data_IF_828782114931
#
_entry.id   IF_828782114931
#
_cell.length_a   1.000
_cell.length_b   1.000
_cell.length_c   1.000
_cell.angle_alpha   90.00
_cell.angle_beta   90.00
_cell.angle_gamma   90.00
#
_symmetry.space_group_name_H-M   'P 1'
#
loop_
_entity.id
_entity.type
_entity.pdbx_description
1 polymer ?
#
# COMPACT_ATOMS: atom_id res chain seq x y z
N UNK A 1 4.54 17.34 4.21
CA UNK A 1 5.89 16.31 4.27
C UNK A 1 5.18 15.42 3.11
N UNK A 2 5.91 14.82 2.36
CA UNK A 2 5.64 14.24 1.32
C UNK A 2 5.37 12.60 1.73
N UNK A 3 4.28 12.29 1.27
CA UNK A 3 3.99 10.53 1.84
C UNK A 3 3.63 9.67 1.01
N UNK A 4 3.70 7.94 0.61
CA UNK A 4 3.06 7.76 -0.44
C UNK A 4 2.49 6.21 0.92
N UNK A 5 0.98 5.98 0.50
CA UNK A 5 0.29 4.67 0.98
C UNK A 5 1.06 3.02 0.31
N UNK A 6 0.74 2.59 1.57
CA UNK A 6 0.37 1.08 0.85
C UNK A 6 -0.01 0.04 1.98
N UNK A 7 -1.02 -0.57 0.53
CA UNK A 7 -2.37 -1.12 1.21
C UNK A 7 -1.87 -2.81 0.68
N UNK A 8 -2.53 -3.82 1.49
CA UNK A 8 -3.11 -4.91 0.55
C UNK A 8 -4.59 -5.96 1.61
N UNK A 9 -4.72 -6.52 0.78
CA UNK A 9 -5.87 -7.46 1.09
C UNK A 9 -5.68 -8.03 2.33
N UNK A 10 -4.24 -8.96 2.46
CA UNK A 10 -3.55 -9.21 2.96
C UNK A 10 -1.96 -9.06 3.85
N UNK A 11 -2.07 -8.62 4.93
CA UNK A 11 -0.04 -8.04 5.15
C UNK A 11 1.13 -9.23 5.11
N UNK A 12 1.49 -9.81 4.14
CA UNK A 12 2.79 -10.37 4.29
C UNK A 12 4.33 -9.74 4.70
N UNK A 13 4.70 -10.39 6.01
CA UNK A 13 5.63 -9.65 6.64
C UNK A 13 6.86 -9.12 5.57
N UNK A 14 7.16 -10.88 4.61
CA UNK A 14 8.18 -10.76 3.70
C UNK A 14 7.93 -9.84 3.04
N UNK A 15 6.52 -9.82 2.55
CA UNK A 15 6.41 -8.92 1.22
C UNK A 15 6.60 -7.37 1.61
N UNK A 16 6.31 -6.99 2.85
CA UNK A 16 6.39 -5.73 3.73
C UNK A 16 7.73 -5.04 3.52
N UNK A 17 8.34 -6.44 4.03
CA UNK A 17 9.90 -5.90 4.46
C UNK A 17 10.99 -5.78 3.23
N UNK A 18 9.89 -6.96 2.30
CA UNK A 18 11.08 -6.25 0.63
C UNK A 18 10.71 -5.53 -0.43
N UNK A 19 9.28 -4.65 0.25
CA UNK A 19 9.11 -3.55 -0.27
C UNK A 19 9.53 -2.63 -0.11
N UNK A 20 9.43 -2.82 1.60
CA UNK A 20 10.31 -1.07 2.40
C UNK A 20 11.81 -1.01 2.01
N UNK A 21 12.16 -2.00 2.10
CA UNK A 21 13.64 -2.19 1.90
C UNK A 21 14.63 -2.35 0.78
N UNK A 22 13.78 -1.94 -0.44
CA UNK A 22 13.68 -1.53 -1.71
C UNK A 22 13.42 0.13 -2.15
N UNK A 23 11.95 0.06 -1.53
CA UNK A 23 11.90 1.66 -1.50
C UNK A 23 12.58 2.94 -0.68
N UNK A 24 13.43 2.14 0.32
CA UNK A 24 14.40 2.69 1.04
C UNK A 24 15.85 3.01 0.43
N UNK A 25 16.30 2.00 -0.16
CA UNK A 25 17.20 1.52 -0.52
C UNK A 25 17.91 3.04 -0.90
N UNK A 26 19.42 2.84 -0.68
CA UNK A 26 20.33 4.01 -0.28
C UNK A 26 20.32 4.68 -2.20
N UNK A 27 20.79 3.77 -2.81
CA UNK A 27 20.95 4.15 -4.23
C UNK A 27 19.75 5.04 -4.81
N UNK A 28 18.11 5.10 -4.12
CA UNK A 28 17.59 5.43 -4.94
C UNK A 28 17.60 6.81 -4.34
N UNK A 29 17.64 8.38 -5.08
CA UNK A 29 17.92 9.91 -4.52
C UNK A 29 16.07 10.39 -3.66
N UNK A 30 15.61 9.29 -3.18
CA UNK A 30 14.45 9.21 -2.32
C UNK A 30 14.86 9.40 -1.20
N UNK A 31 16.01 9.27 -0.53
CA UNK A 31 15.58 9.81 1.02
C UNK A 31 16.29 11.17 1.36
N UNK A 32 15.56 11.03 2.73
CA UNK A 32 14.71 11.81 3.51
C UNK A 32 13.85 12.17 3.65
N UNK A 33 12.77 12.68 2.27
CA UNK A 33 11.36 13.58 2.37
C UNK A 33 10.08 12.51 2.55
N UNK A 34 10.45 11.74 2.17
CA UNK A 34 9.49 10.85 1.80
C UNK A 34 9.02 9.78 3.03
N UNK A 35 7.98 9.86 3.33
CA UNK A 35 7.48 8.56 4.36
C UNK A 35 6.83 7.59 3.69
N UNK A 36 6.55 6.32 4.36
CA UNK A 36 4.98 5.61 3.99
C UNK A 36 4.46 5.42 5.15
N UNK A 37 2.81 5.00 4.57
CA UNK A 37 2.21 5.29 5.44
C UNK A 37 1.35 3.75 5.24
N UNK A 38 1.12 2.63 6.13
CA UNK A 38 0.82 1.23 6.18
C UNK A 38 -0.52 1.22 6.10
N UNK A 39 -1.08 0.98 5.59
CA UNK A 39 -2.99 0.79 5.94
C UNK A 39 -3.11 -1.02 6.04
N UNK A 40 -3.37 -1.27 7.31
CA UNK A 40 -3.53 -2.33 7.91
C UNK A 40 -4.79 -2.72 8.46
N UNK A 41 -5.50 -4.14 8.24
CA UNK A 41 -6.50 -4.42 9.10
C UNK A 41 -6.55 -4.74 10.66
N UNK A 42 -5.67 -5.44 10.74
CA UNK A 42 -4.77 -6.03 12.26
C UNK A 42 -3.67 -4.77 12.57
N UNK A 43 -3.36 -4.98 13.65
CA UNK A 43 -2.11 -4.20 14.62
C UNK A 43 -1.37 -5.02 13.74
N UNK A 44 -0.01 -4.33 13.62
CA UNK A 44 1.45 -5.59 13.35
C UNK A 44 1.98 -6.06 14.39
N UNK A 45 2.11 -7.72 13.73
CA UNK A 45 3.06 -8.45 15.28
C UNK A 45 3.90 -7.91 15.26
N UNK A 46 4.59 -7.94 16.61
CA UNK A 46 5.97 -8.05 17.26
C UNK A 46 7.39 -8.21 16.04
N UNK A 47 7.18 -9.24 15.45
CA UNK A 47 8.00 -9.80 14.51
C UNK A 47 7.71 -8.88 13.14
N UNK A 48 7.12 -8.08 12.47
CA UNK A 48 6.75 -7.40 12.07
C UNK A 48 7.52 -6.01 12.52
N UNK A 49 7.38 -5.34 13.79
CA UNK A 49 7.62 -4.30 14.14
C UNK A 49 9.99 -4.80 14.27
N UNK A 50 9.81 -5.64 15.04
CA UNK A 50 11.36 -5.58 14.70
C UNK A 50 11.77 -5.63 13.23
N UNK A 51 11.48 -6.50 12.21
CA UNK A 51 12.16 -6.49 11.15
C UNK A 51 12.08 -5.16 10.34
N UNK A 52 11.08 -4.04 10.78
CA UNK A 52 10.89 -2.74 10.18
C UNK A 52 11.45 -1.88 11.31
N UNK A 53 12.26 -2.25 12.03
CA UNK A 53 12.55 -0.96 13.29
C UNK A 53 13.63 -0.14 12.71
N UNK A 54 14.56 -0.70 11.50
CA UNK A 54 15.53 0.32 10.81
C UNK A 54 15.11 1.31 10.24
N UNK A 55 13.29 1.52 10.44
CA UNK A 55 12.48 2.19 8.81
C UNK A 55 11.62 2.75 9.87
N UNK A 56 11.64 2.95 11.28
CA UNK A 56 10.73 3.10 12.34
C UNK A 56 10.29 5.04 12.09
N UNK A 57 11.54 5.67 12.12
CA UNK A 57 11.08 7.19 11.76
C UNK A 57 10.32 7.33 10.40
N UNK A 58 10.63 6.41 9.06
CA UNK A 58 10.04 6.71 7.72
C UNK A 58 8.78 6.22 7.42
N UNK A 59 8.43 5.30 8.43
CA UNK A 59 6.88 4.53 8.31
C UNK A 59 5.99 4.86 9.59
N UNK A 60 4.77 4.74 9.18
CA UNK A 60 3.34 4.97 9.81
C UNK A 60 2.26 4.02 9.65
N UNK A 61 2.00 3.20 10.78
CA UNK A 61 1.19 1.69 10.84
C UNK A 61 -0.34 2.60 10.83
N UNK A 62 -1.45 2.42 10.04
CA UNK A 62 -2.90 3.20 10.08
C UNK A 62 -3.31 1.31 10.00
N UNK A 63 -4.20 1.36 11.60
CA UNK A 63 -5.11 -0.12 11.58
C UNK A 63 -6.84 0.31 11.38
N UNK A 64 -7.06 -0.14 10.26
CA UNK A 64 -8.03 0.30 9.58
C UNK A 64 -8.66 -0.34 8.28
N UNK A 65 -9.44 -0.15 7.29
CA UNK A 65 -9.62 -0.26 6.20
C UNK A 65 -9.34 0.96 4.94
N UNK A 66 -8.62 0.47 3.82
CA UNK A 66 -8.88 1.40 2.63
C UNK A 66 -10.22 1.97 2.57
N UNK A 67 -11.27 0.91 2.92
CA UNK A 67 -12.95 1.21 2.54
C UNK A 67 -13.41 2.51 3.37
N UNK A 68 -12.77 2.42 4.49
CA UNK A 68 -13.32 3.14 5.41
C UNK A 68 -12.85 5.17 5.42
N UNK A 69 -13.99 5.75 4.97
CA UNK A 69 -13.52 7.50 5.74
C UNK A 69 -12.32 7.73 6.57
N UNK A 70 -12.59 7.37 7.44
CA UNK A 70 -11.63 7.62 8.64
C UNK A 70 -10.43 7.36 8.45
N UNK A 71 -10.12 6.30 7.71
CA UNK A 71 -8.88 5.59 7.44
C UNK A 71 -8.34 6.50 6.42
N UNK A 72 -9.27 6.54 6.04
CA UNK A 72 -8.90 7.75 4.44
C UNK A 72 -7.98 8.84 4.85
N UNK A 73 -8.74 9.76 5.93
CA UNK A 73 -8.77 11.04 6.42
C UNK A 73 -7.09 10.87 7.23
N UNK A 74 -7.35 9.84 7.93
CA UNK A 74 -6.07 9.02 8.45
C UNK A 74 -4.76 9.42 8.10
N UNK A 75 -4.99 8.95 6.84
CA UNK A 75 -3.74 8.65 6.25
C UNK A 75 -3.62 9.65 4.90
N UNK A 76 -4.31 10.72 5.07
CA UNK A 76 -4.17 11.77 4.08
C UNK A 76 -3.65 11.41 2.94
N UNK A 77 -5.03 10.52 1.81
CA UNK A 77 -4.75 10.14 0.52
C UNK A 77 -5.04 11.38 0.17
N UNK A 78 -5.50 12.54 0.46
CA UNK A 78 -5.38 13.82 -0.83
C UNK A 78 -4.65 14.24 -1.06
N UNK A 79 -3.50 14.01 -0.04
CA UNK A 79 -2.19 14.82 -0.47
C UNK A 79 -1.08 13.77 -0.87
N UNK A 80 -1.64 12.66 -0.76
CA UNK A 80 -0.60 11.44 -1.02
C UNK A 80 0.09 11.54 -2.05
N UNK A 81 1.56 10.90 -2.53
CA UNK A 81 2.35 11.06 -3.64
C UNK A 81 1.86 10.09 -4.75
N UNK A 82 1.71 8.80 -4.44
CA UNK A 82 1.48 7.72 -4.93
C UNK A 82 1.04 6.45 -3.68
N UNK A 83 0.06 5.71 -4.35
CA UNK A 83 -0.36 4.80 -3.60
C UNK A 83 0.21 3.03 -3.95
N UNK A 84 0.75 2.56 -3.28
CA UNK A 84 0.85 0.40 -3.47
C UNK A 84 0.02 0.01 -3.33
N UNK A 85 -0.93 -1.08 -3.94
CA UNK A 85 -1.56 -1.74 -3.71
C UNK A 85 -0.90 -3.47 -3.88
N UNK A 86 0.02 -3.61 -3.13
CA UNK A 86 0.52 -5.14 -3.02
C UNK A 86 -0.03 -6.04 -2.82
N UNK A 87 -0.13 -7.11 -3.49
CA UNK A 87 -1.17 -8.60 -3.61
C UNK A 87 -0.59 -9.58 -2.83
N UNK A 88 -1.16 -10.47 -1.81
CA UNK A 88 -0.56 -11.40 -1.73
C UNK A 88 -0.43 -12.65 -2.68
N UNK A 89 0.26 -12.93 -3.29
CA UNK A 89 0.51 -14.12 -4.55
C UNK A 89 0.17 -15.66 -3.76
N UNK A 90 0.26 -15.81 -2.36
CA UNK A 90 0.72 -17.16 -1.65
C UNK A 90 -1.13 -17.16 -1.24
N UNK A 91 -1.75 -16.33 -1.24
CA UNK A 91 -3.64 -16.57 -0.83
C UNK A 91 -4.28 -17.47 -1.20
N UNK A 92 -5.06 -18.12 -0.87
CA UNK A 92 -5.96 -18.79 -1.01
C UNK A 92 -7.07 -18.93 -2.38
N UNK A 93 -7.24 -17.54 -2.44
CA UNK A 93 -7.84 -16.89 -3.61
C UNK A 93 -7.55 -15.35 -4.55
N UNK A 94 -6.29 -16.09 -5.22
CA UNK A 94 -6.00 -14.75 -6.29
C UNK A 94 -7.23 -13.86 -6.77
N UNK A 95 -8.85 -14.41 -6.72
CA UNK A 95 -9.80 -13.63 -7.18
C UNK A 95 -9.80 -12.19 -6.04
N UNK A 96 -9.88 -12.52 -4.70
CA UNK A 96 -10.05 -12.06 -3.92
C UNK A 96 -9.10 -10.51 -3.88
N UNK A 97 -7.94 -11.27 -3.78
CA UNK A 97 -7.01 -10.40 -3.87
C UNK A 97 -6.74 -9.36 -5.29
N UNK A 98 -7.07 -9.09 -6.19
CA UNK A 98 -7.42 -8.54 -7.56
C UNK A 98 -8.42 -7.92 -7.35
N UNK A 99 -9.83 -8.26 -6.93
CA UNK A 99 -11.16 -7.49 -6.48
C UNK A 99 -10.56 -7.07 -5.51
N UNK A 100 -9.95 -6.79 -4.31
CA UNK A 100 -9.36 -6.32 -3.22
C UNK A 100 -8.64 -5.08 -4.12
N UNK A 101 -7.87 -5.17 -4.88
CA UNK A 101 -6.99 -4.36 -5.28
C UNK A 101 -7.60 -3.39 -6.44
N UNK A 102 -8.47 -3.83 -6.74
CA UNK A 102 -9.66 -2.88 -7.98
C UNK A 102 -10.44 -1.72 -7.29
N UNK A 103 -11.51 -2.42 -6.52
CA UNK A 103 -11.93 -1.57 -5.18
C UNK A 103 -10.65 -0.79 -4.49
N UNK A 104 -9.95 -1.43 -4.37
CA UNK A 104 -8.81 -0.26 -3.72
C UNK A 104 -8.67 1.32 -4.67
N UNK A 105 -8.33 0.44 -6.18
CA UNK A 105 -7.70 1.73 -6.76
C UNK A 105 -8.82 2.63 -7.02
N UNK A 106 -10.26 2.12 -7.33
CA UNK A 106 -11.29 2.84 -7.12
C UNK A 106 -11.47 3.40 -6.49
N UNK A 107 -11.38 3.45 -5.32
CA UNK A 107 -11.52 4.29 -3.71
C UNK A 107 -10.32 5.24 -3.36
N UNK A 108 -9.37 5.33 -3.84
CA UNK A 108 -8.19 6.17 -3.58
C UNK A 108 -8.43 6.74 -4.85
N UNK A 109 -8.81 6.60 -6.41
CA UNK A 109 -9.03 7.44 -6.93
C UNK A 109 -10.25 8.45 -7.17
N UNK A 110 -11.19 7.75 -6.22
CA UNK A 110 -12.06 8.98 -5.71
C UNK A 110 -12.05 10.03 -5.03
N UNK A 111 -11.19 9.49 -4.29
CA UNK A 111 -10.73 10.35 -2.96
C UNK A 111 -9.72 11.54 -3.61
N UNK A 112 -8.66 11.18 -4.85
CA UNK A 112 -7.64 11.47 -4.88
C UNK A 112 -7.51 11.37 -6.31
N UNK A 113 -8.10 12.24 -7.56
CA UNK A 113 -7.78 11.56 -9.20
C UNK A 113 -7.04 11.37 -9.26
N UNK A 114 -5.52 12.59 -9.23
CA UNK A 114 -4.36 12.60 -9.61
C UNK A 114 -3.33 11.69 -8.66
N UNK A 115 -3.68 11.27 -7.66
CA UNK A 115 -2.68 9.75 -7.01
C UNK A 115 -2.18 9.02 -7.95
N UNK A 116 -1.25 8.77 -8.35
CA UNK A 116 -0.91 7.41 -9.07
C UNK A 116 -0.45 6.26 -8.03
N UNK A 117 -1.22 5.71 -9.08
CA UNK A 117 -1.70 4.13 -8.31
C UNK A 117 -0.68 2.95 -8.83
N UNK A 118 -0.30 2.35 -8.17
CA UNK A 118 0.88 1.06 -8.54
C UNK A 118 -0.07 -0.58 -7.92
N UNK A 119 -0.37 -0.97 -8.92
CA UNK A 119 -1.19 -2.07 -8.74
C UNK A 119 -0.39 -3.79 -8.38
N UNK A 120 -0.10 -4.55 -8.08
CA UNK A 120 0.06 -5.90 -8.45
C UNK A 120 -1.09 -6.61 -8.30
N UNK A 121 -1.31 -7.45 -9.42
CA UNK A 121 -2.57 -7.86 -10.04
C UNK A 121 -2.11 -9.86 -10.10
N UNK A 122 -2.64 -10.82 -9.47
CA UNK A 122 -2.23 -11.97 -9.04
C UNK A 122 -2.75 -12.57 -10.84
N UNK A 123 -3.58 -12.24 -11.60
CA UNK A 123 -4.39 -12.81 -12.80
C UNK A 123 -4.38 -11.71 -13.85
N UNK A 124 -3.60 -12.37 -15.04
CA UNK A 124 -3.49 -11.31 -16.11
C UNK A 124 -5.21 -11.13 -16.91
N UNK A 125 -5.89 -11.31 -16.63
CA UNK A 125 -7.20 -11.36 -17.17
C UNK A 125 -7.84 -10.17 -16.58
N UNK A 126 -7.28 -9.61 -15.04
CA UNK A 126 -8.08 -8.47 -14.55
C UNK A 126 -7.12 -7.03 -14.94
N UNK A 127 -5.93 -7.53 -15.98
CA UNK A 127 -5.59 -6.02 -16.72
C UNK A 127 -6.80 -5.49 -17.61
N UNK A 128 -7.52 -6.41 -18.19
CA UNK A 128 -8.87 -5.93 -18.64
C UNK A 128 -9.46 -4.38 -18.56
N UNK A 129 -9.20 -4.19 -17.37
CA UNK A 129 -9.60 -3.16 -16.74
C UNK A 129 -9.12 -1.89 -16.60
N UNK A 130 -8.45 -1.12 -17.86
CA UNK A 130 -7.79 -0.39 -18.42
C UNK A 130 -8.37 1.07 -18.08
N UNK A 131 -9.92 0.93 -17.60
CA UNK A 131 -9.99 2.44 -16.87
C UNK A 131 -9.45 2.60 -15.48
N UNK A 132 -8.56 1.68 -14.84
CA UNK A 132 -7.73 2.02 -13.74
C UNK A 132 -6.93 3.48 -14.08
N UNK A 133 -6.28 3.13 -15.25
CA UNK A 133 -5.30 3.87 -15.65
C UNK A 133 -4.22 3.51 -14.65
N UNK A 134 -3.53 2.58 -14.48
CA UNK A 134 -2.44 1.90 -13.76
C UNK A 134 -1.43 2.81 -13.87
#
# INVERSE_FOLDING_TARGET
VKHVILTSSSLNLLKLFRFVREFFHKDHDIQESIKAVIICNTPPSYDMIQALSDFEDNIHFIVGSIFEKDTLIKADVSHAKAAFIISNQYDDSSMKCDTYALMATKVLRLHNRNLKINVQLVKKDNLIHSWCNW
#
